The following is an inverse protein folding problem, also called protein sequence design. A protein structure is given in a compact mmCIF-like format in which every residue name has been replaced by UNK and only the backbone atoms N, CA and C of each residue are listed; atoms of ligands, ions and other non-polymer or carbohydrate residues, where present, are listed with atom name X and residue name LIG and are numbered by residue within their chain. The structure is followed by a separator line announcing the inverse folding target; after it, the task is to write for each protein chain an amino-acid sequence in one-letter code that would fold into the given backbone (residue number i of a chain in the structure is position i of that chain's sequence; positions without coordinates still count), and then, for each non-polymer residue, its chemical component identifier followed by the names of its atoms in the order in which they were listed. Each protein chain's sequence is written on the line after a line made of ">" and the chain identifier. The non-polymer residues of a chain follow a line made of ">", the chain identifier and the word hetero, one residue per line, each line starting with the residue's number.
data_IF_016745886262
#
_entry.id   IF_016745886262
#
_cell.length_a   1.000
_cell.length_b   1.000
_cell.length_c   1.000
_cell.angle_alpha   90.00
_cell.angle_beta   90.00
_cell.angle_gamma   90.00
#
_symmetry.space_group_name_H-M   'P 1'
#
loop_
_entity.id
_entity.type
_entity.pdbx_description
1 polymer ?
#
# COMPACT_ATOMS: atom_id res chain seq x y z
N UNK A 1 58.86 -8.54 53.25
CA UNK A 1 58.94 -9.87 54.04
C UNK A 1 58.23 -10.31 53.07
N UNK A 2 58.66 -11.29 51.67
CA UNK A 2 59.61 -11.95 51.45
C UNK A 2 59.31 -12.26 49.32
N UNK A 3 59.66 -12.16 48.59
CA UNK A 3 59.76 -12.63 47.61
C UNK A 3 60.49 -13.43 47.69
N UNK A 4 60.53 -14.45 46.58
CA UNK A 4 61.08 -14.93 45.24
C UNK A 4 60.59 -16.00 44.51
N UNK A 5 60.35 -16.24 43.41
CA UNK A 5 61.78 -16.26 42.64
C UNK A 5 61.61 -17.50 41.40
N UNK A 6 61.63 -17.22 40.05
CA UNK A 6 61.72 -17.30 38.79
C UNK A 6 62.18 -19.31 39.01
N UNK A 7 62.29 -19.54 37.84
CA UNK A 7 62.51 -20.62 36.72
C UNK A 7 62.22 -20.98 35.88
N UNK A 8 62.55 -20.74 34.49
CA UNK A 8 62.37 -21.02 33.67
C UNK A 8 64.34 -21.85 33.44
N UNK A 9 64.76 -22.62 31.85
CA UNK A 9 63.59 -23.14 30.78
C UNK A 9 63.75 -24.83 30.46
N UNK A 10 63.86 -25.29 29.71
CA UNK A 10 63.80 -26.63 29.25
C UNK A 10 63.15 -26.73 27.67
N UNK A 11 63.84 -26.79 26.47
CA UNK A 11 64.17 -27.19 25.30
C UNK A 11 63.68 -28.55 24.89
N UNK A 12 62.97 -28.87 23.30
CA UNK A 12 63.38 -29.91 23.10
C UNK A 12 62.44 -30.97 22.72
N UNK A 13 61.78 -31.44 21.85
CA UNK A 13 62.16 -31.80 20.63
C UNK A 13 61.32 -32.11 19.39
N UNK A 14 61.32 -31.87 17.77
CA UNK A 14 60.98 -32.57 16.69
C UNK A 14 60.39 -33.64 17.02
N UNK A 15 59.29 -33.63 15.80
CA UNK A 15 58.25 -34.74 15.86
C UNK A 15 57.67 -34.45 14.25
N UNK A 16 57.59 -34.71 13.27
CA UNK A 16 57.04 -35.52 11.78
C UNK A 16 55.93 -35.55 11.73
N UNK A 17 54.97 -35.23 10.92
CA UNK A 17 54.19 -35.67 10.09
C UNK A 17 52.84 -36.03 10.56
N UNK A 18 51.91 -35.45 9.43
CA UNK A 18 50.88 -35.76 9.64
C UNK A 18 49.24 -34.82 8.82
N UNK A 19 49.73 -34.26 7.38
CA UNK A 19 48.97 -33.56 6.58
C UNK A 19 47.54 -33.75 6.51
N UNK A 20 46.30 -33.98 7.62
CA UNK A 20 45.17 -34.76 7.46
C UNK A 20 44.35 -33.14 7.07
N UNK A 21 43.92 -33.11 5.62
CA UNK A 21 43.05 -32.44 4.84
C UNK A 21 41.79 -32.20 5.52
N UNK A 22 41.20 -31.91 6.05
CA UNK A 22 40.49 -31.76 6.39
C UNK A 22 39.41 -31.39 5.24
N UNK A 23 38.60 -32.02 4.44
CA UNK A 23 37.74 -32.19 3.50
C UNK A 23 36.68 -31.30 4.30
N UNK A 24 36.40 -30.00 3.79
CA UNK A 24 34.90 -29.46 4.15
C UNK A 24 33.66 -30.24 3.32
N UNK A 25 32.41 -29.89 4.11
CA UNK A 25 31.61 -30.71 3.30
C UNK A 25 31.34 -29.87 2.30
N UNK A 26 31.32 -30.74 1.02
CA UNK A 26 30.15 -30.25 -0.11
C UNK A 26 29.12 -30.27 0.28
N UNK A 27 28.70 -29.25 -0.37
CA UNK A 27 26.91 -28.71 -0.10
C UNK A 27 26.66 -29.04 -1.86
N UNK A 28 26.82 -30.27 -1.55
CA UNK A 28 25.41 -31.21 -2.82
C UNK A 28 24.34 -29.78 -2.74
N UNK A 29 24.41 -29.12 -4.09
CA UNK A 29 22.94 -28.32 -4.55
C UNK A 29 22.30 -29.73 -5.47
N UNK A 30 21.24 -30.17 -4.64
CA UNK A 30 20.05 -31.36 -5.07
C UNK A 30 18.77 -30.59 -4.15
N UNK A 31 18.22 -29.86 -4.72
CA UNK A 31 16.53 -29.65 -4.48
C UNK A 31 15.79 -31.12 -4.66
N UNK A 32 15.93 -32.40 -4.33
CA UNK A 32 14.77 -33.29 -4.64
C UNK A 32 13.64 -33.38 -3.18
N UNK A 33 12.96 -34.12 -4.06
CA UNK A 33 11.23 -34.21 -3.16
C UNK A 33 11.80 -34.81 -1.21
N UNK A 34 12.74 -35.05 -1.09
CA UNK A 34 13.05 -35.60 -0.01
C UNK A 34 13.25 -34.47 1.08
N UNK A 35 13.43 -32.66 0.89
CA UNK A 35 14.16 -32.25 1.71
C UNK A 35 12.15 -31.50 2.04
N UNK A 36 11.48 -31.26 1.28
CA UNK A 36 10.02 -31.13 1.33
C UNK A 36 9.41 -32.11 2.29
N UNK A 37 9.22 -33.20 2.51
CA UNK A 37 9.38 -34.20 3.32
C UNK A 37 10.29 -34.32 4.51
N UNK A 38 11.40 -34.36 4.62
CA UNK A 38 12.07 -33.58 5.95
C UNK A 38 11.31 -32.35 6.52
N UNK A 39 11.04 -31.31 6.02
CA UNK A 39 10.64 -30.09 6.82
C UNK A 39 9.34 -30.12 7.10
N UNK A 40 8.49 -31.23 6.17
CA UNK A 40 7.61 -31.12 7.15
C UNK A 40 6.97 -32.29 8.11
N UNK A 41 7.99 -33.16 8.76
CA UNK A 41 7.61 -34.62 9.29
C UNK A 41 8.59 -33.39 10.67
N UNK A 42 9.86 -32.46 10.36
CA UNK A 42 10.50 -31.80 11.46
C UNK A 42 9.65 -30.90 12.29
N UNK A 43 8.41 -29.97 11.00
CA UNK A 43 7.61 -28.91 11.09
C UNK A 43 6.04 -29.24 11.49
N UNK A 44 5.67 -30.58 11.36
CA UNK A 44 4.05 -30.92 10.84
C UNK A 44 3.38 -29.79 12.32
N UNK A 45 3.59 -29.31 13.13
CA UNK A 45 3.03 -29.02 14.75
C UNK A 45 3.00 -27.59 14.04
N UNK A 46 4.18 -26.79 13.59
CA UNK A 46 4.33 -25.60 13.28
C UNK A 46 2.95 -25.63 11.81
N UNK A 47 3.34 -25.83 10.84
CA UNK A 47 1.94 -26.50 9.76
C UNK A 47 0.82 -26.93 9.89
N UNK A 48 0.39 -27.40 11.19
CA UNK A 48 -0.81 -27.96 11.97
C UNK A 48 -1.47 -26.47 12.19
N UNK A 49 -0.35 -25.80 13.07
CA UNK A 49 -1.51 -24.70 13.42
C UNK A 49 -1.39 -23.53 12.46
N UNK A 50 -0.43 -23.73 11.16
CA UNK A 50 -1.40 -22.33 10.40
C UNK A 50 -1.97 -22.96 9.37
N UNK A 51 -2.07 -24.01 9.25
CA UNK A 51 -2.93 -24.90 8.21
C UNK A 51 -4.26 -24.21 8.23
N UNK A 52 -5.33 -24.24 9.11
CA UNK A 52 -6.67 -23.85 9.36
C UNK A 52 -7.01 -22.33 9.21
N UNK A 53 -5.57 -21.42 9.33
CA UNK A 53 -5.47 -19.68 8.18
C UNK A 53 -5.34 -20.16 7.01
N UNK A 54 -4.57 -20.94 6.77
CA UNK A 54 -3.86 -20.84 5.24
C UNK A 54 -5.28 -21.60 4.45
N UNK A 55 -6.10 -22.55 4.52
CA UNK A 55 -7.10 -23.46 4.19
C UNK A 55 -8.08 -21.51 4.07
N UNK A 56 -8.69 -21.45 5.13
CA UNK A 56 -9.24 -20.20 4.89
C UNK A 56 -9.14 -19.09 3.98
N UNK A 57 -8.11 -18.79 4.29
CA UNK A 57 -7.40 -17.38 3.03
C UNK A 57 -7.43 -17.99 1.48
N UNK A 58 -6.91 -19.06 1.22
CA UNK A 58 -7.14 -20.07 0.38
C UNK A 58 -8.81 -20.34 -0.43
N UNK A 59 -9.19 -20.21 0.46
CA UNK A 59 -10.49 -20.79 0.16
C UNK A 59 -11.23 -19.15 -0.08
N UNK A 60 -10.83 -18.20 0.70
CA UNK A 60 -12.24 -16.97 0.39
C UNK A 60 -11.15 -16.10 -0.30
N UNK A 61 -10.07 -15.81 -0.45
CA UNK A 61 -9.32 -15.58 -1.43
C UNK A 61 -8.91 -15.66 -2.80
N UNK A 62 -8.28 -16.94 -2.68
CA UNK A 62 -7.48 -17.66 -3.75
C UNK A 62 -8.42 -18.59 -4.26
N UNK A 63 -9.58 -19.01 -4.13
CA UNK A 63 -10.47 -19.24 -5.33
C UNK A 63 -11.31 -18.41 -5.95
N UNK A 64 -11.21 -17.34 -5.26
CA UNK A 64 -12.48 -15.95 -6.27
C UNK A 64 -11.12 -15.80 -7.18
N UNK A 65 -10.11 -15.56 -6.77
CA UNK A 65 -9.15 -14.90 -7.60
C UNK A 65 -8.60 -15.28 -8.79
N UNK A 66 -8.72 -16.64 -8.20
CA UNK A 66 -8.22 -17.99 -9.39
C UNK A 66 -9.41 -18.09 -10.59
N UNK A 67 -10.79 -17.97 -10.10
CA UNK A 67 -12.14 -17.71 -11.01
C UNK A 67 -12.15 -16.49 -11.55
N UNK A 68 -11.57 -15.43 -10.46
CA UNK A 68 -11.46 -13.86 -11.75
C UNK A 68 -10.63 -14.12 -12.57
N UNK A 69 -9.45 -14.72 -12.89
CA UNK A 69 -8.25 -14.93 -13.61
C UNK A 69 -9.07 -15.67 -14.85
N UNK A 70 -9.94 -16.60 -14.92
CA UNK A 70 -10.33 -17.29 -15.48
C UNK A 70 -11.46 -16.64 -16.21
N UNK A 71 -11.99 -16.10 -15.80
CA UNK A 71 -13.43 -15.20 -15.71
C UNK A 71 -12.61 -14.15 -17.11
N UNK A 72 -11.49 -13.87 -16.82
CA UNK A 72 -10.74 -12.67 -17.32
C UNK A 72 -10.39 -13.34 -18.77
N UNK A 73 -10.41 -14.38 -19.03
CA UNK A 73 -10.21 -15.12 -20.56
C UNK A 73 -11.60 -15.46 -21.13
N UNK A 74 -12.74 -15.23 -20.96
CA UNK A 74 -13.97 -15.32 -21.44
C UNK A 74 -14.79 -14.67 -21.62
N UNK A 75 -15.96 -14.71 -22.46
CA UNK A 75 -16.81 -13.80 -23.24
C UNK A 75 -17.87 -13.31 -21.80
N UNK A 76 -17.81 -14.16 -20.91
CA UNK A 76 -18.37 -14.32 -19.35
C UNK A 76 -18.96 -12.52 -19.29
N UNK A 77 -20.85 -12.70 -19.75
CA UNK A 77 -21.73 -11.56 -19.84
C UNK A 77 -22.48 -11.60 -19.24
N UNK A 78 -23.30 -10.54 -18.60
CA UNK A 78 -24.82 -11.00 -17.72
C UNK A 78 -25.68 -11.72 -18.83
N UNK A 79 -26.05 -11.58 -19.74
CA UNK A 79 -27.00 -12.82 -20.60
C UNK A 79 -26.50 -14.24 -20.51
N UNK A 80 -24.67 -14.27 -20.37
CA UNK A 80 -24.24 -15.96 -20.73
C UNK A 80 -23.78 -16.44 -19.79
N UNK A 81 -23.74 -15.97 -18.26
CA UNK A 81 -23.55 -16.44 -17.17
C UNK A 81 -24.68 -17.26 -16.81
N UNK A 82 -24.51 -17.98 -15.50
CA UNK A 82 -25.50 -18.77 -15.12
C UNK A 82 -26.54 -17.84 -13.97
N UNK A 83 -27.65 -18.00 -14.41
CA UNK A 83 -29.13 -17.41 -14.02
C UNK A 83 -29.89 -18.13 -13.32
N UNK A 84 -30.66 -18.03 -12.12
CA UNK A 84 -32.20 -17.90 -11.95
C UNK A 84 -32.91 -18.09 -11.96
N UNK A 85 -34.05 -17.80 -12.84
CA UNK A 85 -35.21 -17.07 -13.19
C UNK A 85 -36.72 -17.78 -12.74
N UNK A 86 -36.81 -17.54 -11.70
CA UNK A 86 -38.01 -18.45 -11.17
C UNK A 86 -37.54 -19.78 -9.92
N UNK A 87 -38.00 -21.17 -10.39
CA UNK A 87 -37.63 -22.29 -10.22
C UNK A 87 -36.30 -22.73 -11.52
N UNK A 88 -36.42 -22.29 -12.24
CA UNK A 88 -35.39 -22.74 -13.34
C UNK A 88 -33.86 -22.14 -13.33
N UNK A 89 -32.90 -23.10 -13.29
CA UNK A 89 -31.30 -22.50 -13.65
C UNK A 89 -31.09 -22.60 -15.05
N UNK A 90 -30.62 -21.28 -15.58
CA UNK A 90 -30.27 -21.44 -16.63
C UNK A 90 -29.05 -21.69 -16.47
N UNK A 91 -28.07 -22.47 -17.49
CA UNK A 91 -26.81 -23.44 -17.48
C UNK A 91 -25.89 -21.85 -18.07
N UNK A 92 -24.23 -21.63 -17.42
CA UNK A 92 -23.53 -20.74 -17.95
C UNK A 92 -23.58 -21.31 -20.01
N UNK A 93 -23.77 -20.01 -20.32
CA UNK A 93 -23.09 -20.84 -21.76
C UNK A 93 -21.82 -19.80 -22.92
N UNK A 94 -21.01 -19.27 -21.36
CA UNK A 94 -19.95 -18.65 -21.77
C UNK A 94 -18.40 -19.44 -22.63
N UNK A 95 -17.85 -18.73 -23.37
CA UNK A 95 -16.40 -19.17 -23.75
C UNK A 95 -15.27 -19.23 -23.42
N UNK A 96 -14.74 -19.53 -23.88
CA UNK A 96 -13.25 -19.16 -23.67
C UNK A 96 -12.50 -18.46 -25.20
N UNK A 97 -12.43 -17.38 -24.61
CA UNK A 97 -11.86 -16.43 -25.69
C UNK A 97 -10.25 -15.79 -25.73
N UNK A 98 -9.49 -16.47 -24.34
CA UNK A 98 -8.04 -16.07 -24.43
C UNK A 98 -7.81 -15.14 -23.88
N UNK A 99 -7.03 -14.14 -24.84
CA UNK A 99 -6.34 -12.65 -24.41
C UNK A 99 -7.23 -11.32 -24.83
N UNK A 100 -8.22 -11.77 -25.32
CA UNK A 100 -9.13 -10.87 -26.44
C UNK A 100 -9.06 -9.70 -25.60
N UNK A 101 -10.10 -9.92 -24.10
CA UNK A 101 -10.35 -8.58 -23.47
C UNK A 101 -9.38 -7.69 -23.21
N UNK A 102 -7.68 -8.62 -23.00
CA UNK A 102 -6.95 -7.30 -22.22
C UNK A 102 -6.30 -6.98 -24.14
N UNK A 103 -6.45 -7.58 -25.02
CA UNK A 103 -6.29 -6.78 -26.50
C UNK A 103 -7.28 -5.61 -26.42
N UNK A 104 -8.37 -5.71 -26.20
CA UNK A 104 -9.05 -4.54 -26.45
C UNK A 104 -8.97 -3.68 -25.23
N UNK A 105 -8.77 -3.69 -24.37
CA UNK A 105 -8.45 -3.09 -22.93
C UNK A 105 -6.99 -2.10 -23.32
N UNK A 106 -5.91 -2.80 -23.68
CA UNK A 106 -4.79 -1.84 -23.91
C UNK A 106 -5.37 -1.33 -25.12
N UNK A 107 -6.01 -1.65 -26.19
CA UNK A 107 -5.79 -1.40 -27.14
C UNK A 107 -7.00 0.23 -27.04
N UNK A 108 -7.98 0.46 -26.04
CA UNK A 108 -8.98 1.30 -26.02
C UNK A 108 -8.03 2.83 -25.07
N UNK A 109 -8.14 3.76 -25.86
CA UNK A 109 -7.34 4.80 -24.90
C UNK A 109 -7.52 5.48 -23.72
N UNK A 110 -8.99 5.00 -23.88
CA UNK A 110 -9.47 5.27 -22.29
C UNK A 110 -9.57 4.23 -21.34
N UNK A 111 -8.63 3.59 -21.91
CA UNK A 111 -7.31 2.40 -20.24
C UNK A 111 -6.95 3.30 -20.17
N UNK A 112 -5.90 4.18 -20.98
CA UNK A 112 -4.54 4.70 -20.68
C UNK A 112 -4.78 6.54 -20.12
N UNK A 113 -6.19 6.83 -20.34
CA UNK A 113 -6.08 8.10 -19.42
C UNK A 113 -7.13 7.55 -18.34
N UNK A 114 -7.42 6.42 -17.67
CA UNK A 114 -7.84 6.31 -16.28
C UNK A 114 -6.63 6.00 -15.38
N UNK A 115 -5.88 4.67 -16.50
CA UNK A 115 -4.40 4.44 -16.06
C UNK A 115 -3.42 5.71 -15.36
N UNK A 116 -3.52 6.96 -16.32
CA UNK A 116 -2.54 7.94 -15.99
C UNK A 116 -3.18 8.85 -15.10
N UNK A 117 -4.76 9.10 -15.03
CA UNK A 117 -5.53 9.48 -13.70
C UNK A 117 -5.30 9.20 -12.47
N UNK A 118 -5.32 7.67 -12.18
CA UNK A 118 -4.79 7.01 -11.51
C UNK A 118 -3.28 6.71 -10.84
N UNK A 119 -2.64 7.00 -11.73
CA UNK A 119 -0.98 7.47 -11.32
C UNK A 119 -1.02 8.77 -10.56
N UNK A 120 -1.62 9.94 -11.18
CA UNK A 120 -1.87 11.37 -10.41
C UNK A 120 -2.20 10.93 -9.59
N UNK A 121 -3.51 10.90 -9.64
CA UNK A 121 -4.37 10.69 -8.24
C UNK A 121 -3.25 9.72 -7.19
N UNK A 122 -2.56 8.61 -6.96
CA UNK A 122 -2.31 8.60 -6.37
C UNK A 122 -0.77 8.86 -5.90
N UNK A 123 0.07 9.37 -6.57
CA UNK A 123 1.35 10.02 -6.40
C UNK A 123 0.46 11.31 -5.71
N UNK A 124 -0.09 12.50 -5.91
CA UNK A 124 -0.35 13.23 -5.58
C UNK A 124 -1.13 13.33 -4.00
N UNK A 125 -1.70 12.00 -3.93
CA UNK A 125 -2.43 11.86 -2.54
C UNK A 125 -1.44 11.47 -1.65
N UNK A 126 -0.41 10.40 -2.06
CA UNK A 126 0.41 9.96 -1.41
C UNK A 126 1.27 11.24 -0.89
N UNK A 127 2.04 11.55 -2.40
CA UNK A 127 3.12 12.61 -1.73
C UNK A 127 2.40 14.09 -0.60
N UNK A 128 1.59 14.78 -0.99
CA UNK A 128 0.69 15.50 0.03
C UNK A 128 0.29 14.46 1.36
N UNK A 129 -0.13 13.60 1.62
CA UNK A 129 -0.51 12.98 3.01
C UNK A 129 1.05 12.66 3.56
N UNK A 130 1.77 12.21 3.01
CA UNK A 130 3.56 12.26 3.38
C UNK A 130 3.76 13.45 4.08
N UNK A 131 3.77 14.61 3.43
CA UNK A 131 4.32 15.78 3.45
C UNK A 131 3.73 16.52 4.85
N UNK A 132 2.37 16.58 4.92
CA UNK A 132 1.22 16.79 6.33
C UNK A 132 2.05 15.69 7.23
N UNK A 133 1.55 14.44 7.12
CA UNK A 133 1.91 13.76 8.01
C UNK A 133 3.17 13.85 8.52
N UNK A 134 4.34 13.98 8.16
CA UNK A 134 5.90 14.25 8.18
C UNK A 134 5.68 15.46 8.89
N UNK A 135 5.07 16.94 8.92
CA UNK A 135 5.37 17.79 9.27
C UNK A 135 4.44 17.87 10.37
N UNK A 136 3.14 17.50 11.05
CA UNK A 136 2.46 17.24 11.53
C UNK A 136 3.34 16.25 12.77
N UNK A 137 3.69 15.09 12.27
CA UNK A 137 4.35 14.18 12.86
C UNK A 137 6.08 15.04 13.74
N UNK A 138 6.47 15.43 12.86
CA UNK A 138 7.74 16.35 13.78
C UNK A 138 7.09 17.83 14.76
N UNK A 139 6.33 18.19 14.37
CA UNK A 139 5.61 19.19 15.12
C UNK A 139 4.90 18.80 16.34
N UNK A 140 4.32 17.61 16.55
CA UNK A 140 4.30 17.02 17.69
C UNK A 140 5.07 16.04 18.29
N UNK A 141 6.41 15.62 17.88
CA UNK A 141 7.05 15.22 18.75
C UNK A 141 8.00 15.97 19.74
N UNK A 142 7.78 17.05 19.34
CA UNK A 142 8.28 18.60 20.47
C UNK A 142 7.45 18.22 21.71
N UNK A 143 7.56 18.73 22.84
CA UNK A 143 7.43 19.03 24.36
C UNK A 143 6.50 20.07 24.43
N UNK A 144 4.94 20.01 24.49
CA UNK A 144 3.97 21.14 24.58
C UNK A 144 3.11 20.70 25.27
N UNK A 145 2.63 21.50 26.08
CA UNK A 145 1.18 21.54 26.91
C UNK A 145 -0.11 21.21 25.58
N UNK A 146 -0.89 20.14 25.82
CA UNK A 146 -1.86 19.95 24.75
C UNK A 146 -2.10 18.98 24.20
N UNK A 147 -0.20 18.58 23.87
CA UNK A 147 -0.17 18.12 22.37
C UNK A 147 -0.88 16.67 22.22
N UNK A 148 -1.32 16.23 23.18
CA UNK A 148 -2.05 14.52 23.79
C UNK A 148 -3.83 15.25 23.15
N UNK A 149 -4.26 16.14 22.83
CA UNK A 149 -5.60 17.12 22.60
C UNK A 149 -5.12 16.82 21.30
N UNK A 150 -4.23 17.54 20.88
CA UNK A 150 -3.65 17.29 19.47
C UNK A 150 -3.88 16.73 18.89
N UNK A 151 -3.26 15.28 19.06
CA UNK A 151 -3.22 14.10 18.86
C UNK A 151 -4.34 13.22 18.54
N UNK A 152 -4.83 13.21 19.47
CA UNK A 152 -6.68 12.85 19.42
C UNK A 152 -7.02 13.63 18.70
N UNK A 153 -7.38 14.59 18.33
CA UNK A 153 -8.01 15.60 17.78
C UNK A 153 -7.68 14.99 15.93
N UNK A 154 -6.21 15.17 15.44
CA UNK A 154 -5.55 15.06 14.32
C UNK A 154 -5.44 13.36 14.23
N UNK A 155 -6.14 12.14 14.69
CA UNK A 155 -6.57 10.70 14.65
C UNK A 155 -8.08 10.64 14.68
N UNK A 156 -8.96 11.73 14.79
CA UNK A 156 -10.34 11.75 14.40
C UNK A 156 -10.71 10.97 13.43
N UNK A 157 -10.26 11.25 11.78
CA UNK A 157 -10.89 11.19 11.00
C UNK A 157 -10.92 9.68 10.78
N UNK A 158 -9.71 8.88 11.76
CA UNK A 158 -9.40 7.85 11.11
C UNK A 158 -10.56 6.69 12.04
N UNK A 159 -10.73 7.54 13.12
CA UNK A 159 -11.90 6.36 14.06
C UNK A 159 -13.51 6.66 13.27
N UNK A 160 -13.71 7.33 12.93
CA UNK A 160 -14.99 7.24 11.87
C UNK A 160 -14.51 6.75 10.55
N UNK A 161 -15.73 5.69 10.29
CA UNK A 161 -16.02 5.29 9.57
C UNK A 161 -16.14 5.69 7.67
N UNK A 162 -15.19 5.26 7.19
CA UNK A 162 -15.02 6.14 5.83
C UNK A 162 -15.60 6.39 5.00
N UNK A 163 -16.87 5.54 4.87
CA UNK A 163 -18.05 6.35 3.97
C UNK A 163 -19.03 7.11 4.61
N UNK A 164 -18.71 7.45 6.15
CA UNK A 164 -19.58 8.56 6.77
C UNK A 164 -18.80 9.55 6.11
N UNK A 165 -17.70 9.53 6.70
CA UNK A 165 -16.32 10.65 6.13
C UNK A 165 -16.54 11.48 4.63
N UNK A 166 -16.92 10.43 3.91
CA UNK A 166 -17.53 10.57 2.40
C UNK A 166 -18.42 11.28 2.27
N UNK A 167 -19.50 10.83 2.62
CA UNK A 167 -20.89 11.65 2.88
C UNK A 167 -20.83 12.83 3.57
N UNK A 168 -19.87 12.94 4.58
CA UNK A 168 -19.97 14.81 5.25
C UNK A 168 -19.12 15.18 4.59
N UNK A 169 -18.32 14.69 3.63
CA UNK A 169 -17.48 15.56 2.64
C UNK A 169 -18.45 16.04 1.52
N UNK A 170 -19.34 15.34 0.79
CA UNK A 170 -20.54 15.45 -0.01
C UNK A 170 -21.10 17.13 0.24
N UNK A 171 -21.91 16.35 1.81
CA UNK A 171 -22.61 17.46 2.09
C UNK A 171 -21.25 18.88 2.14
N UNK A 172 -20.62 19.07 2.31
CA UNK A 172 -19.39 20.72 2.62
C UNK A 172 -19.52 21.03 1.10
N UNK A 173 -19.32 19.68 0.36
CA UNK A 173 -18.93 20.02 -1.34
C UNK A 173 -20.30 20.39 -2.19
N UNK A 174 -21.27 20.32 -1.06
CA UNK A 174 -22.79 20.72 -2.14
C UNK A 174 -22.56 22.35 -2.70
N UNK A 175 -23.55 22.18 -4.20
CA UNK A 175 -23.02 23.63 -4.51
C UNK A 175 -23.77 24.99 -3.92
N UNK A 176 -25.48 24.69 -3.95
CA UNK A 176 -26.08 25.39 -2.98
C UNK A 176 -26.22 25.64 -1.76
N UNK A 177 -25.81 24.42 -0.72
CA UNK A 177 -25.62 24.70 0.57
C UNK A 177 -25.02 24.13 1.08
N UNK A 178 -23.98 23.85 0.46
CA UNK A 178 -22.40 23.26 1.04
C UNK A 178 -21.66 24.35 1.89
N UNK A 179 -21.46 24.10 3.51
CA UNK A 179 -20.79 25.12 4.10
C UNK A 179 -19.50 25.83 3.16
N UNK A 180 -18.69 24.73 2.24
CA UNK A 180 -17.61 25.55 2.00
C UNK A 180 -18.11 26.70 0.97
N UNK A 181 -18.69 26.60 0.40
CA UNK A 181 -19.57 27.97 -0.69
C UNK A 181 -20.15 28.81 0.27
N UNK A 182 -21.10 28.79 0.99
CA UNK A 182 -20.95 29.28 2.05
C UNK A 182 -20.52 30.43 2.60
N UNK A 183 -19.19 30.05 3.16
CA UNK A 183 -18.15 30.57 3.33
C UNK A 183 -17.31 31.15 2.36
N UNK A 184 -17.35 30.77 1.20
CA UNK A 184 -16.41 31.61 -0.17
C UNK A 184 -17.31 33.00 -0.05
N UNK A 185 -18.98 32.74 -0.23
CA UNK A 185 -19.96 33.54 -0.51
C UNK A 185 -19.68 35.02 0.13
N UNK A 186 -19.99 34.40 1.61
CA UNK A 186 -19.46 35.34 2.93
C UNK A 186 -18.68 36.08 2.86
N UNK A 187 -17.60 35.85 1.85
CA UNK A 187 -16.02 36.82 1.69
C UNK A 187 -16.39 37.22 0.31
N UNK A 188 -17.39 37.41 -0.24
CA UNK A 188 -17.44 38.15 -1.95
C UNK A 188 -17.37 37.19 -2.38
N UNK A 189 -16.38 36.02 -2.42
CA UNK A 189 -16.14 34.94 -3.60
C UNK A 189 -17.16 33.75 -3.85
N UNK A 190 -17.30 33.93 -5.43
CA UNK A 190 -17.86 33.43 -6.20
C UNK A 190 -18.15 31.75 -5.65
N UNK A 191 -19.31 30.48 -5.76
CA UNK A 191 -19.46 29.45 -4.99
C UNK A 191 -18.48 28.80 -6.23
N UNK A 192 -18.00 27.76 -6.17
CA UNK A 192 -17.16 26.76 -6.59
C UNK A 192 -18.35 25.60 -7.09
N UNK A 193 -17.98 25.01 -7.93
CA UNK A 193 -18.59 23.93 -8.29
C UNK A 193 -17.68 23.05 -8.19
N UNK A 194 -17.75 22.26 -6.68
CA UNK A 194 -16.73 21.34 -6.40
C UNK A 194 -16.91 20.10 -6.96
N UNK A 195 -18.14 18.91 -7.16
CA UNK A 195 -18.20 17.95 -7.72
C UNK A 195 -18.96 18.03 -9.28
N UNK A 196 -18.89 19.25 -9.91
CA UNK A 196 -20.01 19.46 -11.29
C UNK A 196 -18.49 20.02 -12.10
N UNK A 197 -17.45 20.18 -12.20
CA UNK A 197 -16.73 20.63 -12.32
C UNK A 197 -15.37 19.53 -12.75
N UNK A 198 -14.77 19.36 -13.83
CA UNK A 198 -13.86 18.04 -13.45
C UNK A 198 -12.50 18.30 -13.12
N UNK A 199 -12.06 19.76 -13.10
CA UNK A 199 -10.75 20.11 -12.49
C UNK A 199 -10.89 20.41 -10.35
N UNK A 200 -12.14 20.92 -10.42
CA UNK A 200 -12.73 21.14 -9.31
C UNK A 200 -12.89 19.51 -8.32
N UNK A 201 -13.54 18.89 -9.21
CA UNK A 201 -13.84 16.84 -8.40
C UNK A 201 -12.25 16.44 -8.37
N UNK A 202 -11.62 16.78 -8.96
CA UNK A 202 -10.07 15.67 -9.00
C UNK A 202 -9.53 16.12 -7.56
N UNK A 203 -9.45 17.91 -7.91
CA UNK A 203 -8.90 18.45 -6.28
C UNK A 203 -9.82 18.47 -5.19
N UNK A 204 -11.53 17.75 -5.31
CA UNK A 204 -12.23 17.28 -4.07
C UNK A 204 -11.65 15.81 -3.63
N UNK A 205 -11.89 14.95 -4.29
CA UNK A 205 -11.55 13.68 -4.44
C UNK A 205 -10.07 13.54 -3.39
N UNK A 206 -8.70 14.53 -3.89
CA UNK A 206 -7.84 14.08 -3.90
C UNK A 206 -7.83 14.84 -2.28
N UNK A 207 -8.34 16.10 -1.97
CA UNK A 207 -8.12 16.29 -0.41
C UNK A 207 -9.25 15.51 0.67
N UNK A 208 -9.72 14.74 0.09
CA UNK A 208 -10.99 13.87 1.23
C UNK A 208 -9.95 12.51 1.36
N UNK A 209 -9.49 12.43 0.07
CA UNK A 209 -8.21 10.94 0.60
C UNK A 209 -7.08 11.38 1.27
N UNK A 210 -6.52 12.58 1.01
CA UNK A 210 -5.45 13.31 1.84
C UNK A 210 -6.12 13.34 3.60
N UNK A 211 -7.12 14.00 3.56
CA UNK A 211 -7.59 14.19 5.13
C UNK A 211 -7.68 12.92 5.70
N UNK A 212 -8.67 11.35 5.10
CA UNK A 212 -8.44 10.33 5.18
C UNK A 212 -7.00 9.78 5.85
N UNK A 213 -5.83 9.82 4.77
CA UNK A 213 -4.73 9.24 4.57
C UNK A 213 -3.75 9.90 6.20
N UNK A 214 -3.55 11.58 6.27
CA UNK A 214 -3.37 11.94 7.50
C UNK A 214 -3.31 11.20 8.89
N UNK A 215 -4.04 10.63 9.66
CA UNK A 215 -3.65 10.14 11.06
C UNK A 215 -2.85 9.29 10.53
N UNK A 216 -3.03 7.91 9.48
CA UNK A 216 -2.22 6.96 9.86
C UNK A 216 -0.80 7.52 9.34
N UNK A 217 -0.41 8.16 8.39
CA UNK A 217 0.84 9.09 7.76
C UNK A 217 1.22 9.16 9.09
N UNK A 218 0.69 10.47 9.69
CA UNK A 218 0.95 11.02 11.41
C UNK A 218 1.65 9.96 12.27
N UNK A 219 0.76 9.37 12.45
CA UNK A 219 1.25 7.87 13.81
C UNK A 219 2.32 7.35 12.95
N UNK A 220 2.60 6.93 11.90
CA UNK A 220 3.48 6.01 11.15
C UNK A 220 5.15 7.03 11.48
N UNK A 221 5.24 8.20 11.01
CA UNK A 221 6.09 9.16 11.33
C UNK A 221 6.16 9.59 12.89
N UNK A 222 5.63 10.13 13.53
CA UNK A 222 5.53 10.06 15.17
C UNK A 222 6.17 8.85 15.92
N UNK A 223 6.09 7.34 15.23
CA UNK A 223 6.85 6.36 16.28
C UNK A 223 8.04 6.34 14.64
N UNK A 224 8.27 6.50 13.87
CA UNK A 224 9.91 6.42 13.48
C UNK A 224 10.41 7.88 13.90
N UNK A 225 10.11 8.87 14.05
CA UNK A 225 10.95 10.31 15.06
C UNK A 225 10.73 9.59 16.02
N UNK A 226 10.51 8.93 16.75
CA UNK A 226 10.93 8.63 18.37
C UNK A 226 11.83 7.59 18.21
N UNK A 227 12.05 6.90 17.25
CA UNK A 227 12.91 5.68 17.28
C UNK A 227 14.34 6.51 16.81
N UNK A 228 14.40 7.71 16.77
CA UNK A 228 15.84 8.60 16.73
C UNK A 228 16.56 8.79 18.14
N UNK A 229 17.60 8.14 18.30
CA UNK A 229 18.49 8.58 19.72
C UNK A 229 18.51 10.28 20.12
N UNK A 230 18.19 10.64 20.41
CA UNK A 230 17.58 11.49 21.54
C UNK A 230 19.22 12.74 21.59
N UNK A 231 20.16 11.85 21.56
CA UNK A 231 21.70 12.16 21.31
C UNK A 231 22.32 12.58 20.42
N UNK A 232 21.57 11.99 19.13
CA UNK A 232 22.40 12.60 17.58
C UNK A 232 21.46 14.07 17.79
N UNK A 233 20.74 14.77 18.11
CA UNK A 233 19.84 15.86 18.31
C UNK A 233 20.82 16.91 18.60
N UNK A 234 21.04 16.44 20.02
CA UNK A 234 22.12 17.21 21.35
C UNK A 234 23.42 17.61 21.06
N UNK A 235 23.86 16.38 19.96
CA UNK A 235 25.53 16.08 19.55
C UNK A 235 25.38 17.53 18.62
N UNK A 236 24.20 17.74 17.72
CA UNK A 236 24.56 19.03 16.41
C UNK A 236 23.68 19.53 16.72
N UNK A 237 22.93 20.04 18.37
CA UNK A 237 23.18 21.38 18.70
C UNK A 237 24.35 22.01 19.12
N UNK A 238 24.77 21.41 19.89
CA UNK A 238 26.16 21.64 20.38
C UNK A 238 26.98 21.98 19.14
N UNK A 239 27.26 21.11 18.25
CA UNK A 239 27.92 21.24 16.94
C UNK A 239 27.11 22.69 16.30
N UNK A 240 26.02 23.86 16.68
CA UNK A 240 25.85 24.55 16.52
C UNK A 240 24.84 24.55 14.80
N UNK A 241 24.36 23.29 14.86
CA UNK A 241 23.16 22.98 13.56
C UNK A 241 22.24 23.52 13.63
N UNK A 242 21.26 24.18 12.65
CA UNK A 242 20.28 25.05 12.31
C UNK A 242 19.14 23.73 12.62
N UNK A 243 18.00 23.90 13.05
CA UNK A 243 16.68 23.42 12.58
C UNK A 243 16.66 22.69 11.15
N UNK A 244 16.31 22.90 10.05
CA UNK A 244 16.89 23.00 9.07
C UNK A 244 17.71 21.74 8.40
N UNK A 245 19.09 21.80 9.39
CA UNK A 245 20.34 21.26 9.00
C UNK A 245 20.10 19.93 10.02
N UNK A 246 19.63 20.09 11.73
CA UNK A 246 18.95 18.74 11.84
C UNK A 246 18.38 18.13 11.22
N UNK A 247 16.93 18.87 10.12
CA UNK A 247 15.80 18.11 9.89
C UNK A 247 16.47 17.54 8.56
N UNK A 248 17.10 18.13 8.12
CA UNK A 248 18.01 17.27 6.48
C UNK A 248 18.68 16.10 6.43
N UNK A 249 19.36 16.28 7.20
CA UNK A 249 20.82 14.98 8.09
C UNK A 249 20.42 14.19 9.38
N UNK A 250 19.56 14.56 9.88
CA UNK A 250 18.96 13.60 11.04
C UNK A 250 17.97 13.14 10.99
N UNK A 251 16.64 14.02 10.29
CA UNK A 251 15.26 13.06 10.89
C UNK A 251 15.36 12.54 9.26
N UNK A 252 14.98 12.98 8.36
CA UNK A 252 15.04 12.88 6.90
C UNK A 252 15.56 10.99 7.03
N UNK A 253 16.80 11.04 7.45
CA UNK A 253 17.82 9.82 7.10
C UNK A 253 16.86 9.02 7.84
N UNK A 254 16.93 9.27 9.36
CA UNK A 254 16.55 8.57 10.54
C UNK A 254 14.69 8.10 10.35
N UNK A 255 13.97 8.73 9.61
CA UNK A 255 12.45 8.04 9.21
C UNK A 255 12.52 7.48 7.99
N UNK A 256 13.91 6.85 7.19
CA UNK A 256 13.68 6.38 5.99
C UNK A 256 13.25 5.29 5.84
N UNK A 257 13.96 4.52 6.30
CA UNK A 257 13.40 2.81 6.24
C UNK A 257 11.63 2.76 6.60
N UNK A 258 11.13 3.62 7.67
CA UNK A 258 10.09 3.41 7.98
C UNK A 258 8.66 4.36 6.80
N UNK A 259 9.25 5.65 6.61
CA UNK A 259 9.06 5.81 5.25
C UNK A 259 8.61 5.37 4.67
N UNK A 260 9.70 4.24 3.63
CA UNK A 260 9.32 3.82 2.28
C UNK A 260 8.56 2.89 2.49
N UNK A 261 8.52 2.61 3.50
CA UNK A 261 7.26 1.21 4.28
C UNK A 261 6.07 1.35 3.93
N UNK A 262 5.88 2.67 4.71
CA UNK A 262 4.36 3.15 4.70
C UNK A 262 4.00 4.04 3.63
N UNK A 263 5.03 4.44 2.75
CA UNK A 263 4.79 5.03 1.31
C UNK A 263 4.32 3.81 0.47
N UNK A 264 5.11 2.88 0.60
CA UNK A 264 4.80 1.27 -0.35
C UNK A 264 3.30 1.30 -0.10
N UNK A 265 2.81 0.84 1.00
CA UNK A 265 1.24 0.81 2.06
C UNK A 265 0.52 1.50 1.52
N UNK A 266 0.87 2.83 1.68
CA UNK A 266 -0.01 3.88 1.02
C UNK A 266 -0.51 4.05 -0.51
N UNK A 267 0.42 3.70 -1.41
CA UNK A 267 0.41 3.75 -2.43
C UNK A 267 -0.63 2.47 -3.11
N UNK A 268 -0.49 1.57 -2.35
CA UNK A 268 -0.98 0.44 -2.85
C UNK A 268 -3.03 0.83 -2.48
N UNK A 269 -3.05 1.36 -1.28
CA UNK A 269 -4.26 1.49 -0.79
C UNK A 269 -4.89 2.53 -1.44
N UNK A 270 -4.04 3.39 -1.72
CA UNK A 270 -4.71 4.95 -2.33
C UNK A 270 -4.84 4.24 -3.92
N UNK A 271 -4.36 3.68 -4.76
CA UNK A 271 -4.27 3.00 -6.14
C UNK A 271 -5.51 2.26 -5.84
N UNK A 272 -6.26 1.60 -5.14
CA UNK A 272 -7.33 1.00 -5.01
C UNK A 272 -8.62 1.88 -4.13
N UNK A 273 -8.53 3.09 -3.73
CA UNK A 273 -9.46 3.73 -3.11
C UNK A 273 -10.49 3.71 -3.49
N UNK A 274 -11.23 2.86 -3.88
CA UNK A 274 -12.74 2.52 -4.20
C UNK A 274 -13.82 4.01 -3.82
N UNK A 275 -14.00 3.71 -2.39
CA UNK A 275 -14.72 4.29 -1.57
C UNK A 275 -15.16 5.56 -1.49
N UNK A 276 -13.90 6.21 -1.70
CA UNK A 276 -13.79 7.61 -1.80
C UNK A 276 -14.44 8.21 -3.41
N UNK A 277 -13.68 7.82 -4.17
CA UNK A 277 -14.18 8.10 -5.59
C UNK A 277 -15.55 7.59 -5.81
N UNK A 278 -16.03 6.51 -5.85
CA UNK A 278 -17.31 5.84 -5.64
C UNK A 278 -18.48 6.60 -5.09
N UNK A 279 -18.13 7.34 -4.09
CA UNK A 279 -18.87 7.61 -2.87
C UNK A 279 -19.40 9.27 -2.86
N UNK A 280 -18.36 9.77 -3.53
CA UNK A 280 -18.14 11.28 -3.51
C UNK A 280 -18.77 11.47 -4.78
N UNK A 281 -18.38 11.41 -6.12
CA UNK A 281 -18.21 11.64 -7.80
C UNK A 281 -18.98 10.72 -8.11
N UNK A 282 -19.03 9.25 -7.92
CA UNK A 282 -19.37 7.95 -8.68
C UNK A 282 -18.64 8.48 -10.25
N UNK A 283 -17.20 8.42 -9.99
CA UNK A 283 -16.25 8.70 -11.59
C UNK A 283 -16.15 9.90 -11.89
N UNK A 284 -17.50 10.71 -11.56
CA UNK A 284 -17.58 12.14 -12.60
C UNK A 284 -17.19 13.04 -11.90
N UNK A 285 -17.41 14.42 -13.02
CA UNK A 285 -18.40 14.57 -14.09
C UNK A 285 -17.60 13.91 -14.97
N UNK A 286 -18.40 13.01 -16.48
CA UNK A 286 -18.33 12.63 -17.26
C UNK A 286 -16.86 11.68 -17.32
N UNK A 287 -16.93 11.11 -16.42
CA UNK A 287 -15.43 9.60 -15.83
C UNK A 287 -14.50 10.38 -15.57
N UNK A 288 -14.55 11.91 -15.37
CA UNK A 288 -13.03 12.63 -14.94
C UNK A 288 -12.41 12.56 -13.51
N UNK A 289 -12.76 11.33 -12.69
CA UNK A 289 -12.36 11.16 -11.15
C UNK A 289 -12.34 9.78 -11.60
N UNK A 290 -12.40 9.12 -12.51
CA UNK A 290 -12.95 7.75 -12.76
C UNK A 290 -11.08 7.02 -12.31
N UNK A 291 -10.49 6.08 -11.46
CA UNK A 291 -9.66 5.35 -11.44
C UNK A 291 -10.12 3.72 -12.25
N UNK A 292 -9.18 2.93 -12.14
CA UNK A 292 -8.84 1.70 -12.55
C UNK A 292 -10.24 0.87 -12.15
N UNK A 293 -9.72 0.85 -10.55
CA UNK A 293 -10.91 0.09 -10.27
C UNK A 293 -12.55 0.20 -10.07
N UNK A 294 -12.78 1.90 -10.16
CA UNK A 294 -13.86 2.48 -10.42
C UNK A 294 -14.35 1.96 -11.53
N UNK A 295 -13.62 1.53 -12.64
CA UNK A 295 -13.85 1.18 -13.92
C UNK A 295 -14.78 -0.10 -13.81
N UNK A 296 -13.56 -0.79 -13.08
CA UNK A 296 -13.43 -2.23 -13.13
C UNK A 296 -15.06 -2.65 -12.54
N UNK A 297 -15.13 -2.16 -11.20
CA UNK A 297 -16.62 -2.30 -10.59
C UNK A 297 -17.88 -1.65 -11.26
N UNK A 298 -17.49 -0.54 -12.08
CA UNK A 298 -18.67 -0.05 -12.65
C UNK A 298 -19.23 -1.24 -14.24
N UNK A 299 -18.23 -1.71 -14.68
CA UNK A 299 -18.79 -3.01 -15.55
C UNK A 299 -19.41 -4.02 -15.07
N UNK A 300 -18.86 -4.85 -13.78
CA UNK A 300 -19.70 -5.86 -13.18
C UNK A 300 -20.57 -5.71 -12.54
N UNK A 301 -20.78 -4.27 -12.06
CA UNK A 301 -22.05 -4.18 -10.84
C UNK A 301 -23.06 -3.05 -11.35
N UNK A 302 -22.99 -2.02 -12.26
CA UNK A 302 -23.20 -0.61 -12.85
C UNK A 302 -23.64 -0.47 -14.08
N UNK A 303 -22.95 -0.90 -15.33
CA UNK A 303 -22.86 -1.44 -16.33
C UNK A 303 -24.62 -1.85 -16.68
N UNK A 304 -24.91 -1.69 -18.22
CA UNK A 304 -25.92 -2.44 -18.78
C UNK A 304 -25.62 -2.91 -19.89
N UNK A 305 -25.48 -3.81 -20.63
CA UNK A 305 -25.55 -4.69 -19.95
C UNK A 305 -24.29 -5.06 -19.00
N UNK A 306 -23.92 -5.75 -17.55
CA UNK A 306 -23.08 -6.12 -17.12
C UNK A 306 -22.03 -7.07 -17.96
N UNK A 307 -20.89 -6.50 -18.15
CA UNK A 307 -19.44 -7.23 -18.11
C UNK A 307 -18.28 -7.87 -17.23
N UNK A 308 -18.62 -9.05 -16.75
CA UNK A 308 -18.19 -9.73 -15.69
C UNK A 308 -16.64 -10.36 -16.38
N UNK A 309 -16.79 -10.41 -17.60
CA UNK A 309 -15.23 -10.92 -18.50
C UNK A 309 -14.14 -9.90 -18.59
N UNK A 310 -14.87 -8.47 -19.01
CA UNK A 310 -14.23 -7.33 -19.20
C UNK A 310 -13.67 -6.84 -17.76
N UNK A 311 -14.79 -6.72 -16.53
CA UNK A 311 -14.59 -6.13 -15.38
C UNK A 311 -13.39 -7.13 -14.84
N UNK A 312 -13.44 -8.37 -14.43
CA UNK A 312 -12.14 -9.76 -14.22
C UNK A 312 -10.79 -9.39 -14.55
N UNK A 313 -10.85 -8.80 -16.15
CA UNK A 313 -9.50 -8.44 -16.95
C UNK A 313 -9.01 -6.95 -16.75
N UNK A 314 -10.10 -5.95 -16.38
CA UNK A 314 -9.00 -5.06 -15.55
C UNK A 314 -8.72 -5.35 -14.32
N UNK A 315 -9.73 -5.90 -13.45
CA UNK A 315 -8.87 -6.44 -12.00
C UNK A 315 -7.66 -7.39 -11.93
N UNK A 316 -7.29 -8.28 -13.01
CA UNK A 316 -6.01 -8.65 -12.98
C UNK A 316 -4.81 -7.42 -13.88
N UNK A 317 -5.43 -6.83 -14.32
CA UNK A 317 -4.41 -5.72 -15.08
C UNK A 317 -4.31 -4.86 -13.92
N UNK A 318 -4.97 -4.37 -12.86
CA UNK A 318 -4.75 -3.69 -11.30
C UNK A 318 -3.62 -4.41 -10.61
N UNK A 319 -4.20 -5.73 -10.24
CA UNK A 319 -3.54 -6.96 -9.72
C UNK A 319 -1.74 -6.91 -10.48
N UNK A 320 -1.37 -7.22 -11.85
CA UNK A 320 -0.42 -7.05 -12.22
C UNK A 320 0.44 -5.90 -12.56
N UNK A 321 -0.47 -4.68 -12.01
CA UNK A 321 0.63 -3.21 -12.57
C UNK A 321 1.27 -3.11 -10.43
N UNK A 322 0.19 -3.83 -9.85
CA UNK A 322 0.52 -3.29 -8.17
C UNK A 322 1.66 -4.50 -8.00
N UNK A 323 1.73 -5.60 -8.24
CA UNK A 323 2.93 -6.58 -8.26
C UNK A 323 4.17 -6.22 -9.26
N UNK A 324 3.65 -5.53 -10.34
CA UNK A 324 5.24 -4.70 -10.69
C UNK A 324 5.81 -3.79 -10.13
N UNK A 325 5.09 -3.03 -9.63
CA UNK A 325 5.15 -2.02 -8.70
C UNK A 325 5.73 -2.21 -7.73
N UNK A 326 5.32 -3.21 -6.74
CA UNK A 326 5.95 -3.40 -5.72
C UNK A 326 7.01 -4.17 -5.87
N UNK A 327 7.67 -4.97 -6.60
CA UNK A 327 8.66 -5.72 -6.93
C UNK A 327 9.64 -4.67 -7.10
N UNK A 328 9.28 -3.19 -8.58
CA UNK A 328 10.27 -2.26 -8.59
C UNK A 328 10.68 -1.50 -7.64
N UNK A 329 9.53 -1.32 -6.89
CA UNK A 329 10.11 -0.67 -5.80
C UNK A 329 11.21 -1.16 -4.64
N UNK A 330 10.75 -2.76 -4.47
CA UNK A 330 11.55 -3.17 -3.64
C UNK A 330 12.89 -3.33 -3.97
N UNK A 331 13.04 -3.67 -5.59
CA UNK A 331 14.70 -3.95 -6.09
C UNK A 331 14.80 -2.18 -5.95
N UNK A 332 14.42 -1.14 -6.54
CA UNK A 332 14.97 0.12 -5.83
C UNK A 332 15.85 0.06 -4.46
N UNK A 333 14.92 -0.19 -3.10
CA UNK A 333 15.27 -0.29 -2.14
C UNK A 333 16.30 -0.80 -1.80
N UNK A 334 16.80 -2.44 -2.29
CA UNK A 334 17.62 -3.15 -2.20
C UNK A 334 19.22 -2.65 -2.87
N UNK A 335 19.10 -1.68 -3.93
CA UNK A 335 20.06 -1.15 -4.24
C UNK A 335 20.54 -0.05 -3.29
N UNK A 336 20.08 0.89 -2.47
CA UNK A 336 20.13 1.47 -1.56
C UNK A 336 20.65 1.40 -0.21
N UNK A 337 20.74 -0.06 -0.35
CA UNK A 337 21.18 -1.04 1.10
C UNK A 337 20.42 -0.92 2.42
N UNK A 338 18.84 -0.74 1.84
CA UNK A 338 18.09 -1.02 3.05
C UNK A 338 17.04 -2.30 2.78
N UNK A 339 17.88 -3.28 3.89
CA UNK A 339 17.55 -5.17 3.63
C UNK A 339 16.66 -5.03 4.30
N UNK A 340 15.49 -5.90 3.46
CA UNK A 340 14.36 -6.95 4.10
C UNK A 340 14.43 -8.23 3.12
#
# INVERSE_FOLDING_TARGET
>A
MTSPTIASPGEAEAGATGAERARGPRRGAGGGPGRLRLALSTHWYAWAMIAPVVLVITAIIGWPLVRGVYLSLTDADEANVERTIGVNSIPATYEFIGLDNYVDILGDDAFWDRLGWTVVWTVACVAITFAIGLTLANMLNRQFRGRTAYRMALILPWAIPAFVSVFAWRMLYNERNGLLNSLLEGRGIDGIAWLSDPTWAKAAVIAVNVWLGVPFMLIAMLGALQSIPAEQYEAAEMDGASAWQRFRFITLPGVRSVSMTVVLLSTIWTFNMFPVIFLLTRGGPAGSTDILVTEAFRLAFTASPRDFANSAAWGVLILLLLVLFAISYRRALRKQGEVW
#
